data_IF_092351416559
#
_entry.id   IF_092351416559
#
_cell.length_a   1.000
_cell.length_b   1.000
_cell.length_c   1.000
_cell.angle_alpha   90.00
_cell.angle_beta   90.00
_cell.angle_gamma   90.00
#
_symmetry.space_group_name_H-M   'P 1'
#
loop_
_entity.id
_entity.type
_entity.pdbx_description
1 polymer ?
#
# COMPACT_ATOMS: atom_id res chain seq x y z
N UNK A 1 -16.35 -17.42 -12.17
CA UNK A 1 -15.34 -17.40 -13.04
C UNK A 1 -15.29 -15.79 -13.96
N UNK A 2 -13.69 -15.46 -13.71
CA UNK A 2 -13.75 -14.25 -13.76
C UNK A 2 -11.92 -14.66 -14.45
N UNK A 3 -12.32 -14.49 -15.71
CA UNK A 3 -10.98 -14.55 -16.72
C UNK A 3 -10.78 -13.50 -17.08
N UNK A 4 -9.57 -13.21 -16.90
CA UNK A 4 -8.88 -12.26 -18.13
C UNK A 4 -8.77 -10.31 -18.18
N UNK A 5 -7.71 -9.61 -17.43
CA UNK A 5 -7.48 -8.39 -17.57
C UNK A 5 -5.74 -8.27 -17.68
N UNK A 6 -5.17 -9.71 -18.76
CA UNK A 6 -3.54 -9.34 -18.27
C UNK A 6 -3.24 -8.90 -19.68
N UNK A 7 -3.90 -8.43 -20.30
CA UNK A 7 -3.32 -7.95 -22.35
C UNK A 7 -4.16 -6.36 -22.40
N UNK A 8 -2.58 -5.62 -21.85
CA UNK A 8 -2.98 -4.39 -22.90
C UNK A 8 -1.77 -3.53 -22.69
N UNK A 9 -0.49 -3.90 -22.28
CA UNK A 9 0.40 -3.26 -22.23
C UNK A 9 1.80 -3.73 -22.47
N UNK A 10 1.89 -3.89 -23.83
CA UNK A 10 3.21 -3.22 -25.00
C UNK A 10 2.67 -3.41 -26.07
N UNK A 11 2.95 -1.82 -26.23
CA UNK A 11 2.93 -1.27 -27.48
C UNK A 11 3.63 0.15 -27.39
N UNK A 12 4.86 -0.02 -27.45
CA UNK A 12 5.47 1.18 -27.10
C UNK A 12 6.00 2.22 -27.83
N UNK A 13 6.63 3.13 -27.83
CA UNK A 13 6.89 4.48 -28.40
C UNK A 13 8.43 4.86 -28.19
N UNK A 14 9.50 4.25 -28.98
CA UNK A 14 10.55 5.08 -29.06
C UNK A 14 10.79 6.06 -29.15
N UNK A 15 11.26 7.27 -28.56
CA UNK A 15 12.12 8.62 -28.78
C UNK A 15 12.89 8.89 -27.98
N UNK A 16 14.12 8.92 -28.30
CA UNK A 16 15.19 9.18 -27.52
C UNK A 16 15.47 11.03 -26.61
N UNK A 17 15.99 10.77 -25.46
CA UNK A 17 16.85 11.71 -24.86
C UNK A 17 18.27 10.62 -24.23
N UNK A 18 19.47 11.45 -25.10
CA UNK A 18 20.77 10.30 -24.23
C UNK A 18 21.52 11.09 -22.85
N UNK A 19 20.66 10.75 -21.77
CA UNK A 19 21.53 10.82 -20.45
C UNK A 19 21.92 9.32 -20.65
N UNK A 20 22.73 8.89 -20.26
CA UNK A 20 23.06 7.40 -19.58
C UNK A 20 22.95 7.50 -18.55
N UNK A 21 22.23 7.83 -17.55
CA UNK A 21 22.02 7.28 -16.42
C UNK A 21 21.74 5.90 -16.28
N UNK A 22 22.98 5.39 -15.99
CA UNK A 22 23.23 4.02 -15.79
C UNK A 22 22.00 3.65 -14.51
N UNK A 23 20.61 2.94 -15.02
CA UNK A 23 19.53 2.51 -13.92
C UNK A 23 20.37 2.14 -12.56
N UNK A 24 20.20 2.84 -11.57
CA UNK A 24 20.83 2.44 -10.57
C UNK A 24 19.85 1.31 -9.73
N UNK A 25 20.82 0.17 -9.11
CA UNK A 25 20.02 -1.17 -8.89
C UNK A 25 20.47 -1.52 -7.72
N UNK A 26 19.87 -2.04 -7.18
CA UNK A 26 20.32 -2.25 -5.15
C UNK A 26 21.52 -3.25 -5.69
N UNK A 27 22.34 -2.89 -4.19
CA UNK A 27 23.57 -3.30 -4.40
C UNK A 27 23.91 -4.65 -4.62
N UNK A 28 24.64 -5.66 -5.12
CA UNK A 28 24.63 -6.97 -5.93
C UNK A 28 23.22 -7.86 -6.36
N UNK A 29 22.63 -6.88 -7.13
CA UNK A 29 21.32 -7.05 -7.98
C UNK A 29 21.06 -6.24 -9.03
N UNK A 30 19.98 -7.06 -10.34
CA UNK A 30 19.20 -6.27 -11.08
C UNK A 30 17.89 -5.50 -11.15
N UNK A 31 17.76 -5.27 -9.10
CA UNK A 31 16.52 -4.87 -8.62
C UNK A 31 16.75 -2.99 -9.11
N UNK A 32 15.74 -2.27 -9.72
CA UNK A 32 16.06 -1.46 -9.84
C UNK A 32 15.42 -0.01 -8.73
N UNK A 33 16.73 1.20 -8.32
CA UNK A 33 16.17 1.63 -7.74
C UNK A 33 14.99 2.89 -8.17
N UNK A 34 13.61 3.39 -8.05
CA UNK A 34 13.17 3.85 -7.43
C UNK A 34 12.94 5.34 -6.91
N UNK A 35 13.59 6.40 -7.35
CA UNK A 35 13.44 7.79 -6.53
C UNK A 35 12.54 8.36 -6.16
N UNK A 36 11.20 7.97 -7.15
CA UNK A 36 9.97 8.63 -7.16
C UNK A 36 9.04 7.79 -5.81
N UNK A 37 9.96 6.22 -5.17
CA UNK A 37 9.30 5.46 -4.70
C UNK A 37 8.50 6.07 -3.18
N UNK A 38 8.88 6.76 -2.38
CA UNK A 38 8.46 6.92 -1.61
C UNK A 38 7.50 8.04 -1.19
N UNK A 39 7.80 9.36 -2.42
CA UNK A 39 6.97 10.67 -2.62
C UNK A 39 5.42 10.14 -3.28
N UNK A 40 5.38 8.37 -4.02
CA UNK A 40 4.38 7.86 -4.23
C UNK A 40 3.64 7.13 -2.98
N UNK A 41 4.12 5.91 -2.44
CA UNK A 41 3.82 5.90 -1.34
C UNK A 41 3.00 6.73 -0.27
N UNK A 42 3.61 7.92 0.29
CA UNK A 42 2.96 8.99 0.78
C UNK A 42 2.08 9.50 0.05
N UNK A 43 1.58 10.03 -1.11
CA UNK A 43 0.58 10.22 -1.63
C UNK A 43 -0.28 9.14 -1.68
N UNK A 44 0.06 7.49 -1.68
CA UNK A 44 -1.23 6.43 -1.71
C UNK A 44 -1.75 6.79 -0.42
N UNK A 45 -0.86 6.68 0.65
CA UNK A 45 -1.40 7.17 2.21
C UNK A 45 -2.48 8.15 2.31
N UNK A 46 -2.40 9.13 1.63
CA UNK A 46 -2.99 10.42 1.64
C UNK A 46 -4.64 9.83 0.47
N UNK A 47 -4.76 9.58 -0.11
CA UNK A 47 -5.44 8.96 -0.64
C UNK A 47 -6.79 8.15 -0.12
N UNK A 48 -5.90 7.23 0.39
CA UNK A 48 -6.30 5.75 1.63
C UNK A 48 -7.33 6.69 2.65
N UNK A 49 -6.31 7.68 3.42
CA UNK A 49 -7.01 8.14 4.71
C UNK A 49 -7.99 9.18 3.81
N UNK A 50 -8.09 9.92 2.51
CA UNK A 50 -8.97 11.00 2.02
C UNK A 50 -10.07 9.76 1.71
N UNK A 51 -10.35 8.62 1.43
CA UNK A 51 -11.09 7.27 0.72
C UNK A 51 -11.54 7.20 2.48
N UNK A 52 -11.30 6.45 3.41
CA UNK A 52 -11.58 6.44 4.81
C UNK A 52 -12.40 7.62 5.42
N UNK A 53 -11.94 8.81 5.04
CA UNK A 53 -13.06 9.92 5.73
C UNK A 53 -14.26 10.12 4.76
N UNK A 54 -13.98 10.26 3.41
CA UNK A 54 -15.69 10.24 2.73
C UNK A 54 -16.52 9.02 3.23
N UNK A 55 -16.00 7.50 3.30
CA UNK A 55 -16.61 6.43 3.86
C UNK A 55 -17.12 6.95 5.65
N UNK A 56 -17.01 7.48 5.91
CA UNK A 56 -16.99 8.07 7.65
C UNK A 56 -18.03 8.79 7.27
N UNK A 57 -17.97 9.78 6.33
CA UNK A 57 -19.01 10.80 6.02
C UNK A 57 -20.52 10.25 5.00
N UNK A 58 -20.02 9.29 4.20
CA UNK A 58 -21.18 8.56 4.22
C UNK A 58 -22.11 7.34 5.08
N UNK A 59 -21.01 6.70 5.84
CA UNK A 59 -22.07 6.21 7.41
C UNK A 59 -22.50 7.20 8.49
N UNK A 60 -22.06 8.65 8.32
CA UNK A 60 -23.14 9.22 8.95
C UNK A 60 -24.15 9.95 8.89
N UNK A 61 -24.27 10.14 7.12
CA UNK A 61 -25.51 10.45 6.08
C UNK A 61 -26.30 9.16 6.47
N UNK A 62 -26.15 8.33 6.61
CA UNK A 62 -26.64 6.91 6.47
C UNK A 62 -27.04 6.44 4.46
N UNK A 63 -25.94 7.51 4.09
CA UNK A 63 -25.41 6.76 2.75
C UNK A 63 -24.95 5.53 2.57
N UNK A 64 -25.48 4.31 2.57
CA UNK A 64 -24.96 3.07 3.11
C UNK A 64 -24.66 2.82 0.94
N UNK A 65 -25.59 3.20 -0.41
CA UNK A 65 -24.87 2.75 -1.27
C UNK A 65 -23.85 3.81 -1.49
N UNK A 66 -23.64 4.90 -1.21
CA UNK A 66 -22.11 5.56 -1.32
C UNK A 66 -21.19 4.98 -0.57
N UNK A 67 -21.21 4.53 0.69
CA UNK A 67 -20.58 3.57 1.48
C UNK A 67 -19.95 2.55 0.73
N UNK A 68 -21.13 1.50 -0.13
CA UNK A 68 -20.78 0.31 -0.92
C UNK A 68 -19.79 0.99 -2.01
N UNK A 69 -19.84 2.22 -2.44
CA UNK A 69 -19.20 1.89 -3.81
C UNK A 69 -17.27 2.62 -3.39
N UNK A 70 -17.57 3.25 -2.15
CA UNK A 70 -16.31 3.94 -1.64
C UNK A 70 -15.51 2.81 -0.50
N UNK A 71 -16.19 1.67 -0.04
CA UNK A 71 -15.35 0.23 -0.02
C UNK A 71 -15.00 -0.14 -1.18
N UNK A 72 -15.14 -0.43 -2.14
CA UNK A 72 -14.72 -0.97 -3.37
C UNK A 72 -13.50 -0.12 -3.77
N UNK A 73 -13.52 1.57 -4.11
CA UNK A 73 -12.74 2.61 -4.21
C UNK A 73 -11.70 1.87 -2.87
N UNK A 74 -11.72 2.19 -2.12
CA UNK A 74 -10.48 1.78 -0.95
C UNK A 74 -9.82 0.54 -1.25
N UNK A 75 -10.80 -0.18 -1.28
CA UNK A 75 -10.13 -1.79 -1.57
C UNK A 75 -9.09 -1.66 -2.71
N UNK A 76 -9.76 -0.86 -3.96
CA UNK A 76 -8.95 -1.18 -4.62
C UNK A 76 -7.41 -0.32 -4.59
N UNK A 77 -7.44 0.67 -4.00
CA UNK A 77 -6.32 1.64 -3.66
C UNK A 77 -5.04 1.46 -2.79
N UNK A 78 -5.98 0.22 -2.14
CA UNK A 78 -5.47 -0.34 -0.87
C UNK A 78 -4.94 -1.76 -1.52
N UNK A 79 -5.07 -2.23 -2.08
CA UNK A 79 -4.31 -3.45 -3.04
C UNK A 79 -3.49 -2.97 -4.32
N UNK A 80 -3.85 -1.93 -4.87
CA UNK A 80 -2.46 -1.38 -6.09
C UNK A 80 -1.34 -0.56 -5.01
N UNK A 81 -1.42 -0.14 -3.53
CA UNK A 81 -0.48 0.26 -2.68
C UNK A 81 0.41 -0.93 -2.43
N UNK A 82 -0.08 -1.78 -1.78
CA UNK A 82 0.34 -3.00 -1.29
C UNK A 82 1.08 -3.84 -2.20
N UNK A 83 0.60 -3.73 -3.23
CA UNK A 83 1.66 -4.50 -4.35
C UNK A 83 2.46 -3.47 -4.67
N UNK A 84 2.52 -2.10 -4.43
CA UNK A 84 3.79 -1.81 -5.54
C UNK A 84 4.86 -1.57 -4.16
N UNK A 85 4.51 -1.76 -2.65
CA UNK A 85 5.10 -1.78 -1.64
C UNK A 85 5.88 -3.35 -1.59
N UNK A 86 5.75 -4.17 -1.56
CA UNK A 86 5.37 -5.84 -1.68
C UNK A 86 7.02 -6.36 -2.97
N UNK A 87 6.52 -5.64 -3.89
CA UNK A 87 7.13 -5.93 -5.50
C UNK A 87 7.96 -4.67 -5.61
N UNK A 88 8.21 -3.69 -5.27
CA UNK A 88 9.50 -2.19 -5.33
C UNK A 88 10.05 -2.15 -4.20
N UNK A 89 9.47 -1.78 -2.95
CA UNK A 89 10.15 -0.84 -1.83
C UNK A 89 10.99 -2.86 -1.06
N UNK A 90 10.17 -3.78 -0.34
CA UNK A 90 10.56 -4.75 0.00
C UNK A 90 11.56 -5.60 -0.44
N UNK A 91 11.10 -5.72 -2.01
CA UNK A 91 12.22 -6.74 -2.73
C UNK A 91 13.66 -5.44 -2.99
N UNK A 92 13.53 -4.18 -3.30
CA UNK A 92 14.79 -3.37 -3.00
C UNK A 92 15.63 -3.63 -1.19
N UNK A 93 14.46 -3.50 -0.49
CA UNK A 93 14.96 -3.11 1.03
C UNK A 93 16.05 -4.71 1.64
N UNK A 94 15.66 -5.71 0.30
CA UNK A 94 15.94 -7.00 0.75
C UNK A 94 17.52 -7.06 0.31
N UNK A 95 17.66 -6.94 -0.86
CA UNK A 95 19.03 -7.01 -0.88
C UNK A 95 20.13 -5.33 -0.92
N UNK A 96 19.26 -4.55 -1.03
CA UNK A 96 20.04 -3.13 -0.15
C UNK A 96 20.57 -3.57 0.93
N UNK A 97 19.75 -4.25 2.17
CA UNK A 97 20.13 -4.32 3.57
C UNK A 97 20.96 -5.71 3.66
N UNK A 98 21.59 -6.43 2.51
CA UNK A 98 22.08 -7.65 2.46
C UNK A 98 23.52 -7.40 3.95
N UNK A 99 23.95 -6.78 3.97
CA UNK A 99 25.13 -6.68 4.82
C UNK A 99 24.66 -5.38 6.48
N UNK A 100 23.83 -5.58 6.28
CA UNK A 100 23.12 -4.65 7.70
C UNK A 100 21.99 -5.56 8.00
N UNK A 101 22.69 -6.28 9.14
CA UNK A 101 21.88 -7.70 9.38
C UNK A 101 20.98 -7.25 10.80
N UNK A 102 20.89 -6.02 11.29
CA UNK A 102 20.12 -4.96 11.98
C UNK A 102 18.96 -4.53 11.37
N UNK A 103 19.12 -3.72 10.44
CA UNK A 103 18.51 -3.09 9.85
C UNK A 103 17.28 -4.14 9.23
N UNK A 104 17.84 -5.22 8.45
CA UNK A 104 17.14 -6.26 7.52
C UNK A 104 16.99 -6.96 8.90
N UNK A 105 16.82 -7.04 9.93
CA UNK A 105 15.73 -7.63 10.47
C UNK A 105 14.79 -6.75 11.22
N UNK A 106 15.24 -5.61 11.27
CA UNK A 106 13.71 -4.45 11.70
C UNK A 106 13.21 -4.63 10.14
N UNK A 107 13.18 -4.31 9.00
CA UNK A 107 12.62 -4.52 7.94
C UNK A 107 11.90 -5.59 7.96
N UNK A 108 12.50 -7.14 8.40
CA UNK A 108 11.31 -7.77 7.86
C UNK A 108 10.57 -8.19 9.25
N UNK A 109 10.56 -7.94 10.32
CA UNK A 109 9.80 -7.74 11.57
C UNK A 109 8.50 -6.90 11.16
N UNK A 110 8.90 -5.03 10.42
CA UNK A 110 7.76 -4.51 9.95
C UNK A 110 7.64 -5.17 9.06
N UNK A 111 7.93 -6.36 7.80
CA UNK A 111 6.52 -6.56 6.71
C UNK A 111 5.71 -7.47 7.66
N UNK A 112 6.01 -8.01 8.57
CA UNK A 112 5.63 -9.52 9.29
C UNK A 112 3.95 -8.58 9.59
N UNK A 113 4.36 -7.33 10.70
CA UNK A 113 3.52 -6.93 10.99
C UNK A 113 2.16 -5.89 10.01
N UNK A 114 3.04 -5.52 8.76
CA UNK A 114 2.28 -5.03 7.86
C UNK A 114 1.23 -6.05 7.46
N UNK A 115 1.91 -7.23 7.09
CA UNK A 115 1.24 -7.84 6.90
C UNK A 115 -0.17 -8.61 7.31
N UNK A 116 0.06 -9.13 8.43
CA UNK A 116 -1.18 -8.97 9.75
C UNK A 116 -2.36 -7.66 9.45
N UNK A 117 -1.54 -6.60 9.47
CA UNK A 117 -2.52 -5.17 9.10
C UNK A 117 -3.06 -5.47 8.34
N UNK A 118 -2.44 -5.38 7.10
CA UNK A 118 -3.23 -5.93 5.92
C UNK A 118 -4.44 -6.80 5.53
N UNK A 119 -3.98 -7.66 6.10
CA UNK A 119 -5.27 -8.95 6.12
C UNK A 119 -6.34 -8.70 7.54
N UNK A 120 -6.26 -7.93 8.02
CA UNK A 120 -7.24 -7.30 9.33
C UNK A 120 -7.92 -6.14 8.07
N UNK A 121 -6.98 -5.53 7.24
CA UNK A 121 -8.34 -4.75 6.15
C UNK A 121 -8.99 -5.26 5.41
N UNK A 122 -8.39 -6.43 4.55
CA UNK A 122 -9.07 -6.76 3.82
C UNK A 122 -10.39 -7.72 4.43
N UNK A 123 -9.85 -8.48 5.43
CA UNK A 123 -11.35 -9.24 5.85
C UNK A 123 -12.21 -8.07 6.52
N UNK A 124 -12.08 -7.09 6.73
CA UNK A 124 -13.11 -6.10 6.90
C UNK A 124 -13.74 -5.50 5.81
N UNK A 125 -13.18 -5.22 4.95
CA UNK A 125 -13.69 -5.43 3.48
C UNK A 125 -14.07 -6.32 2.72
N UNK A 126 -13.67 -7.75 3.11
CA UNK A 126 -14.84 -8.93 2.70
C UNK A 126 -16.64 -8.80 3.42
N UNK A 127 -16.08 -8.39 4.35
CA UNK A 127 -17.33 -8.81 5.68
C UNK A 127 -18.16 -7.46 5.56
N UNK A 128 -18.22 -6.42 5.05
CA UNK A 128 -18.63 -5.47 4.26
C UNK A 128 -18.89 -5.13 2.96
N UNK A 129 -18.36 -6.31 2.00
CA UNK A 129 -18.66 -6.07 0.59
C UNK A 129 -20.47 -6.49 0.37
N UNK A 130 -20.88 -5.85 -0.20
CA UNK A 130 -22.29 -6.34 -0.30
C UNK A 130 -23.89 -6.44 0.71
N UNK A 131 -23.55 -5.81 1.89
CA UNK A 131 -23.86 -5.47 3.23
C UNK A 131 -25.40 -5.26 2.66
N UNK A 132 -26.33 -6.18 3.42
CA UNK A 132 -27.80 -5.56 3.79
C UNK A 132 -27.94 -4.50 4.26
N UNK A 133 -27.39 -3.99 4.92
CA UNK A 133 -27.28 -2.52 5.81
C UNK A 133 -28.33 -2.63 6.96
N UNK A 134 -28.51 -3.71 8.10
CA UNK A 134 -29.82 -3.66 8.73
C UNK A 134 -28.76 -2.88 9.93
N UNK A 135 -30.02 -2.31 10.82
CA UNK A 135 -29.72 -1.61 12.01
C UNK A 135 -28.30 -2.53 12.57
N UNK A 136 -28.18 -3.51 13.05
CA UNK A 136 -27.18 -4.31 13.45
C UNK A 136 -26.15 -4.03 12.74
N UNK A 137 -26.11 -4.23 11.30
CA UNK A 137 -24.82 -4.36 10.08
C UNK A 137 -24.42 -2.77 10.81
N UNK A 138 -24.84 -1.86 10.33
CA UNK A 138 -24.77 -0.52 10.70
C UNK A 138 -24.04 -0.34 12.59
N UNK A 139 -24.69 -0.34 13.61
CA UNK A 139 -23.68 -0.36 14.61
C UNK A 139 -22.53 -1.13 14.44
N UNK A 140 -22.40 -2.32 13.95
CA UNK A 140 -21.51 -3.33 13.88
C UNK A 140 -19.92 -2.32 13.11
N UNK A 141 -20.82 -1.76 12.21
CA UNK A 141 -19.43 -1.18 10.85
C UNK A 141 -18.88 -0.01 11.74
N UNK A 142 -19.45 0.83 12.49
CA UNK A 142 -18.89 2.05 13.17
C UNK A 142 -17.89 1.88 14.25
N UNK A 143 -18.07 0.67 14.46
CA UNK A 143 -17.20 -0.39 15.43
C UNK A 143 -15.75 -0.96 14.96
N UNK A 144 -15.74 -1.44 14.29
CA UNK A 144 -15.26 -1.72 13.18
C UNK A 144 -14.36 -1.10 12.01
N UNK A 145 -14.97 -0.15 11.85
CA UNK A 145 -14.17 1.53 10.96
C UNK A 145 -13.67 2.04 12.27
N UNK A 146 -13.69 2.38 13.17
CA UNK A 146 -13.07 2.80 14.33
C UNK A 146 -11.66 1.93 14.46
N UNK A 147 -11.38 0.38 14.82
CA UNK A 147 -10.92 -0.15 14.83
C UNK A 147 -9.26 -0.39 13.30
N UNK A 148 -10.23 -0.10 12.53
CA UNK A 148 -9.45 -0.23 10.72
C UNK A 148 -8.80 1.24 10.93
N UNK A 149 -9.18 2.20 10.95
CA UNK A 149 -9.15 3.66 11.54
C UNK A 149 -7.41 3.61 12.19
N UNK A 150 -7.45 3.20 13.53
CA UNK A 150 -6.61 3.36 14.11
C UNK A 150 -5.21 1.70 13.69
N UNK A 151 -5.73 1.04 12.93
CA UNK A 151 -4.40 0.13 12.57
C UNK A 151 -3.99 0.51 11.01
N UNK A 152 -4.53 0.99 10.23
CA UNK A 152 -4.36 2.30 9.17
C UNK A 152 -2.92 3.48 9.71
N UNK A 153 -4.02 3.92 10.70
CA UNK A 153 -2.76 4.96 10.95
C UNK A 153 -1.31 4.37 11.64
N UNK A 154 -1.68 3.44 12.60
CA UNK A 154 -0.25 2.76 13.14
C UNK A 154 0.21 2.39 11.64
N UNK A 155 0.03 1.61 10.94
CA UNK A 155 0.74 1.04 9.58
C UNK A 155 1.74 2.03 9.22
N UNK A 156 0.85 3.43 9.03
CA UNK A 156 1.49 4.50 7.95
C UNK A 156 2.36 5.15 8.88
N UNK A 157 2.08 5.40 9.97
CA UNK A 157 3.76 5.84 10.71
C UNK A 157 4.12 5.41 11.24
N UNK A 158 4.68 3.92 11.33
CA UNK A 158 5.41 2.98 10.93
C UNK A 158 6.16 2.56 9.80
N UNK A 159 5.75 3.12 8.56
CA UNK A 159 6.28 3.07 7.44
C UNK A 159 6.96 3.95 7.11
N UNK A 160 6.48 5.41 7.62
CA UNK A 160 6.99 6.81 6.99
C UNK A 160 7.80 7.13 7.83
N UNK A 161 7.94 6.78 8.97
CA UNK A 161 8.86 7.14 10.20
C UNK A 161 10.06 6.28 10.35
N UNK A 162 9.89 4.98 9.94
CA UNK A 162 10.81 4.25 10.01
C UNK A 162 11.08 2.86 9.17
N UNK A 163 10.35 2.83 8.63
CA UNK A 163 10.59 1.70 6.81
C UNK A 163 11.15 2.72 6.26
N UNK A 164 10.70 3.49 5.38
CA UNK A 164 10.85 4.64 4.60
C UNK A 164 11.79 5.11 4.66
N UNK A 165 12.74 5.75 5.67
CA UNK A 165 14.26 6.33 5.66
C UNK A 165 15.20 5.18 5.62
N UNK A 166 14.75 3.92 5.58
CA UNK A 166 15.62 2.70 4.94
C UNK A 166 15.63 2.64 3.31
N UNK A 167 14.91 3.65 2.64
CA UNK A 167 15.05 3.34 1.23
C UNK A 167 15.90 4.64 0.57
N UNK A 168 17.21 4.64 0.41
CA UNK A 168 18.41 4.87 -0.57
C UNK A 168 18.90 4.36 -1.26
N UNK A 169 19.31 5.62 -2.09
CA UNK A 169 19.81 5.08 -3.58
C UNK A 169 21.16 4.19 -2.86
N UNK A 170 21.44 3.27 -4.14
CA UNK A 170 22.29 2.34 -3.90
C UNK A 170 23.92 2.76 -3.33
N UNK A 171 24.20 3.82 -3.68
CA UNK A 171 25.60 4.28 -2.98
C UNK A 171 25.55 5.02 -1.49
N UNK A 172 24.35 4.78 -1.42
CA UNK A 172 24.34 5.25 0.24
C UNK A 172 24.16 3.63 1.34
N UNK A 173 24.35 2.58 0.30
CA UNK A 173 24.38 1.08 1.26
C UNK A 173 26.13 0.97 1.51
N UNK A 174 27.03 1.69 0.56
CA UNK A 174 28.34 1.63 0.24
C UNK A 174 29.62 1.73 1.80
#
# INVERSE_FOLDING_TARGET
MFSSLFSFFLKGKEEGDSSSDAEQTAPGSHIPYHPGLIKQLVSDHRDLLALYKRIEEGRVSADYRRVDSLLEEFAGALRSHLLTENVKLYVYLKHALSNDPENAALMQQMRSEMMHIGKSVVSFLEKYHKCSWDDPSRKQFAADMAQIGAVLVKRINTEEDTLYPLYMSPDSYA
#
